data_IF_539309575333
#
_entry.id   IF_539309575333
#
_cell.length_a   1.000
_cell.length_b   1.000
_cell.length_c   1.000
_cell.angle_alpha   90.00
_cell.angle_beta   90.00
_cell.angle_gamma   90.00
#
_symmetry.space_group_name_H-M   'P 1'
#
loop_
_entity.id
_entity.type
_entity.pdbx_description
1 polymer ?
#
# COMPACT_ATOMS: atom_id res chain seq x y z
N UNK A 1 8.98 -6.13 7.64
CA UNK A 1 8.09 -5.84 8.19
C UNK A 1 6.54 -5.65 7.85
N UNK A 2 6.60 -4.12 7.61
CA UNK A 2 5.46 -3.94 7.27
C UNK A 2 5.24 -4.13 5.52
N UNK A 3 6.43 -4.22 4.97
CA UNK A 3 6.41 -4.67 3.43
C UNK A 3 6.24 -6.00 3.28
N UNK A 4 6.52 -6.95 4.30
CA UNK A 4 6.19 -8.34 4.32
C UNK A 4 4.68 -8.68 4.84
N UNK A 5 4.18 -7.87 5.59
CA UNK A 5 2.84 -7.88 5.95
C UNK A 5 1.85 -7.39 4.73
N UNK A 6 1.94 -6.37 4.52
CA UNK A 6 1.62 -6.02 2.96
C UNK A 6 1.39 -6.86 1.61
N UNK A 7 2.50 -7.55 1.25
CA UNK A 7 2.64 -8.88 0.01
C UNK A 7 1.75 -10.07 0.46
N UNK A 8 1.79 -10.22 2.10
CA UNK A 8 1.01 -11.34 1.80
C UNK A 8 -0.73 -11.31 1.69
N UNK A 9 -0.94 -10.03 1.44
CA UNK A 9 -2.14 -9.89 1.35
C UNK A 9 -2.64 -10.29 0.06
N UNK A 10 -3.85 -11.23 -0.07
CA UNK A 10 -3.87 -11.32 -1.23
C UNK A 10 -4.30 -10.12 -2.12
N UNK A 11 -3.94 -10.96 -3.64
CA UNK A 11 -4.26 -10.31 -5.00
C UNK A 11 -2.78 -9.06 -4.58
N UNK A 12 -2.11 -9.13 -3.64
CA UNK A 12 -1.00 -7.64 -3.52
C UNK A 12 0.12 -8.42 -4.22
N UNK A 13 0.48 -8.02 -5.17
CA UNK A 13 1.72 -8.28 -6.49
C UNK A 13 3.07 -7.41 -6.01
N UNK A 14 2.94 -6.06 -5.60
CA UNK A 14 4.10 -5.52 -4.96
C UNK A 14 3.96 -3.92 -4.49
N UNK A 15 5.16 -3.78 -3.93
CA UNK A 15 5.01 -2.65 -3.35
C UNK A 15 5.62 -1.77 -3.22
N UNK A 16 6.00 -0.70 -3.65
CA UNK A 16 6.76 0.16 -3.96
C UNK A 16 6.41 1.71 -3.12
N UNK A 17 7.51 2.68 -2.99
CA UNK A 17 7.56 4.11 -1.96
C UNK A 17 6.47 3.58 -1.17
N UNK A 18 7.14 2.95 -0.32
CA UNK A 18 6.87 2.60 0.72
C UNK A 18 7.97 3.41 1.83
N UNK A 19 6.79 4.55 2.77
CA UNK A 19 7.18 5.42 3.99
C UNK A 19 6.47 5.28 5.06
N UNK A 20 7.51 5.39 6.26
CA UNK A 20 7.18 5.30 7.56
C UNK A 20 7.84 6.55 8.15
N UNK A 21 7.23 7.50 8.70
CA UNK A 21 7.77 8.27 9.55
C UNK A 21 6.64 8.94 10.72
N UNK A 22 6.75 9.76 11.67
CA UNK A 22 6.25 10.37 12.60
C UNK A 22 6.40 11.72 12.94
N UNK A 23 5.13 11.99 12.78
CA UNK A 23 4.86 13.48 12.68
C UNK A 23 5.48 14.14 13.88
N UNK A 24 5.19 15.55 13.86
CA UNK A 24 5.56 16.66 15.18
C UNK A 24 4.69 15.93 16.42
N UNK A 25 3.42 15.56 15.90
CA UNK A 25 3.27 14.76 17.87
C UNK A 25 3.39 13.91 17.89
N UNK A 26 4.45 12.89 17.08
CA UNK A 26 4.86 11.73 17.89
C UNK A 26 3.67 10.42 17.20
N UNK A 27 2.71 11.18 16.51
CA UNK A 27 1.86 10.07 15.30
C UNK A 27 2.78 9.06 14.30
N UNK A 28 2.86 8.37 14.47
CA UNK A 28 3.32 7.36 13.48
C UNK A 28 2.42 7.53 11.95
N UNK A 29 2.82 7.60 10.31
CA UNK A 29 2.21 7.93 9.70
C UNK A 29 2.66 6.80 8.24
N UNK A 30 2.14 6.53 7.68
CA UNK A 30 2.77 5.38 6.64
C UNK A 30 2.22 5.37 4.67
N UNK A 31 2.85 5.86 4.25
CA UNK A 31 2.50 5.76 3.08
C UNK A 31 2.98 4.45 1.82
N UNK A 32 2.17 3.85 1.02
CA UNK A 32 2.82 3.44 0.17
C UNK A 32 1.80 3.33 -1.25
N UNK A 33 2.92 2.80 -2.25
CA UNK A 33 1.95 2.37 -3.60
C UNK A 33 1.73 0.85 -3.39
N UNK A 34 0.72 0.46 -3.83
CA UNK A 34 0.58 -1.13 -4.07
C UNK A 34 0.02 -1.39 -5.10
N UNK A 35 0.61 -2.58 -5.67
CA UNK A 35 0.17 -3.26 -7.04
C UNK A 35 -0.55 -4.47 -6.71
N UNK A 36 -2.03 -4.12 -7.39
CA UNK A 36 -2.81 -5.59 -7.28
C UNK A 36 -3.34 -5.44 -8.61
N UNK A 37 -3.84 -7.15 -8.80
CA UNK A 37 -4.12 -7.76 -10.43
C UNK A 37 -5.06 -6.46 -10.99
N UNK A 38 -4.69 -6.48 -12.17
CA UNK A 38 -5.69 -5.56 -12.81
C UNK A 38 -7.53 -5.72 -12.61
N UNK A 39 -7.26 -7.11 -12.63
CA UNK A 39 -8.45 -7.78 -12.41
C UNK A 39 -9.87 -6.93 -11.47
N UNK A 40 -8.86 -6.74 -10.04
CA UNK A 40 -9.68 -6.05 -9.11
C UNK A 40 -10.21 -5.05 -9.21
N UNK A 41 -9.49 -4.39 -9.85
CA UNK A 41 -10.26 -2.98 -10.30
C UNK A 41 -11.82 -2.86 -10.76
N UNK A 42 -11.81 -4.32 -12.03
CA UNK A 42 -13.16 -4.15 -12.67
C UNK A 42 -14.05 -5.03 -11.72
N UNK A 43 -13.58 -5.89 -11.62
CA UNK A 43 -14.41 -6.72 -10.49
C UNK A 43 -15.08 -6.25 -9.10
N UNK A 44 -14.02 -5.00 -8.90
CA UNK A 44 -14.89 -4.72 -7.08
C UNK A 44 -14.11 -4.72 -6.12
N UNK A 45 -12.84 -5.75 -5.99
CA UNK A 45 -12.37 -5.83 -5.17
C UNK A 45 -11.33 -4.88 -4.39
N UNK A 46 -11.09 -3.80 -5.35
CA UNK A 46 -9.96 -2.76 -4.83
C UNK A 46 -10.59 -2.27 -3.69
N UNK A 47 -11.87 -1.69 -3.19
CA UNK A 47 -12.42 -1.14 -2.35
C UNK A 47 -11.72 -1.97 -0.94
N UNK A 48 -12.05 -3.37 -1.07
CA UNK A 48 -12.02 -4.61 -0.12
C UNK A 48 -10.36 -4.65 0.40
N UNK A 49 -9.65 -4.42 -0.85
CA UNK A 49 -7.86 -4.67 -0.70
C UNK A 49 -7.84 -4.07 -0.03
N UNK A 50 -8.24 -2.62 -0.15
CA UNK A 50 -7.77 -1.52 0.80
C UNK A 50 -7.58 -0.98 2.34
N UNK A 51 -9.22 -1.61 2.20
CA UNK A 51 -9.58 -1.97 3.59
C UNK A 51 -8.28 -2.79 4.42
N UNK A 52 -8.78 -3.91 3.59
CA UNK A 52 -7.51 -5.05 4.48
C UNK A 52 -6.37 -4.74 4.54
N UNK A 53 -5.60 -4.00 3.67
CA UNK A 53 -4.43 -3.09 4.04
C UNK A 53 -4.33 -2.63 4.75
N UNK A 54 -5.09 -1.78 5.43
CA UNK A 54 -5.44 -0.71 6.09
C UNK A 54 -5.52 -1.22 7.71
N UNK A 55 -6.31 -2.32 7.51
CA UNK A 55 -6.40 -3.03 9.05
C UNK A 55 -5.54 -3.67 9.31
N UNK A 56 -4.73 -4.19 8.68
CA UNK A 56 -3.86 -4.92 8.54
C UNK A 56 -2.30 -4.23 9.18
N UNK A 57 -2.15 -2.68 8.21
CA UNK A 57 -1.43 -1.52 9.23
C UNK A 57 -1.54 -1.49 10.32
N UNK A 58 -2.73 -1.11 10.67
CA UNK A 58 -3.28 -0.51 12.08
C UNK A 58 -3.16 -1.49 12.81
N UNK A 59 -3.66 -2.63 12.89
CA UNK A 59 -3.50 -4.11 13.81
C UNK A 59 -2.13 -4.37 14.03
N UNK A 60 -1.22 -4.60 13.31
CA UNK A 60 0.09 -5.27 13.66
C UNK A 60 1.14 -4.39 13.60
N UNK A 61 0.79 -2.86 13.37
CA UNK A 61 2.19 -2.10 13.92
C UNK A 61 1.52 -0.64 14.11
N UNK A 62 -0.15 -0.69 14.40
CA UNK A 62 -0.20 0.76 15.51
C UNK A 62 -0.29 2.32 14.86
N UNK A 63 -0.21 1.87 13.43
CA UNK A 63 -0.16 2.65 12.21
C UNK A 63 -1.79 3.12 11.84
N UNK A 64 -2.11 3.94 12.48
CA UNK A 64 -3.63 4.46 12.11
C UNK A 64 -4.06 5.32 11.02
N UNK A 65 -2.81 6.06 11.15
CA UNK A 65 -2.74 6.87 9.47
C UNK A 65 -2.12 6.44 8.35
N UNK A 66 -2.46 5.50 7.51
CA UNK A 66 -1.48 5.58 5.92
C UNK A 66 -2.92 5.95 4.67
N UNK A 67 -1.62 6.43 3.83
CA UNK A 67 -2.28 6.82 2.71
C UNK A 67 -2.04 5.36 2.04
N UNK A 68 -2.78 4.66 1.30
CA UNK A 68 -2.09 3.32 0.24
C UNK A 68 -2.80 3.84 -0.80
N UNK A 69 -2.12 3.86 -2.12
CA UNK A 69 -2.32 4.04 -3.34
C UNK A 69 -2.21 2.54 -3.89
N UNK A 70 -3.67 2.42 -5.18
CA UNK A 70 -3.30 1.21 -5.55
C UNK A 70 -3.21 1.02 -6.98
N UNK A 71 -2.45 0.43 -7.09
CA UNK A 71 -2.21 0.68 -9.03
C UNK A 71 -2.51 -0.35 -9.50
N UNK A 72 -2.52 -0.54 -11.13
CA UNK A 72 -2.29 -1.56 -11.68
C UNK A 72 -1.10 -2.47 -12.40
N UNK A 73 -0.67 -3.34 -12.40
CA UNK A 73 0.78 -4.28 -12.75
C UNK A 73 0.86 -3.01 -13.84
N UNK A 74 2.26 -3.07 -13.80
CA UNK A 74 2.81 -2.13 -14.99
C UNK A 74 3.06 -0.96 -15.00
N UNK A 75 2.26 0.01 -13.75
CA UNK A 75 2.50 1.38 -14.00
C UNK A 75 3.73 1.88 -13.41
N UNK A 76 3.94 1.12 -12.50
CA UNK A 76 4.98 1.57 -11.94
C UNK A 76 6.29 1.60 -12.53
N UNK A 77 6.32 0.77 -13.42
CA UNK A 77 7.46 0.84 -14.17
C UNK A 77 7.48 2.30 -15.52
N UNK A 78 6.15 2.52 -15.35
CA UNK A 78 6.34 3.95 -16.23
C UNK A 78 6.79 5.19 -15.23
N UNK A 79 6.62 5.09 -13.89
CA UNK A 79 7.10 6.02 -13.25
C UNK A 79 8.89 6.08 -13.09
N UNK A 80 8.95 7.39 -13.65
CA UNK A 80 10.51 7.43 -13.80
C UNK A 80 11.08 8.91 -13.12
N UNK A 81 10.82 8.58 -12.73
CA UNK A 81 11.47 8.73 -12.88
C UNK A 81 11.97 8.62 -12.12
N UNK A 82 11.75 8.64 -12.16
CA UNK A 82 11.56 8.49 -11.50
C UNK A 82 12.94 8.55 -11.12
N UNK A 83 13.13 9.21 -11.86
CA UNK A 83 13.57 9.58 -11.73
C UNK A 83 14.38 10.07 -11.49
N UNK A 84 14.94 9.82 -11.77
CA UNK A 84 15.11 10.33 -11.72
C UNK A 84 15.30 10.75 -11.59
#
# INVERSE_FOLDING_TARGET
>A
EVRRHILGVEHVRAVHELHASVVASGLPVLSAHVVIGEECFRDGHAPAILSQLKECISHHFEIDHSTIELEPPGFESVDPQQHD
#
